data_IF_245735877877
#
_entry.id   IF_245735877877
#
_cell.length_a   1.000
_cell.length_b   1.000
_cell.length_c   1.000
_cell.angle_alpha   90.00
_cell.angle_beta   90.00
_cell.angle_gamma   90.00
#
_symmetry.space_group_name_H-M   'P 1'
#
loop_
_entity.id
_entity.type
_entity.pdbx_description
1 polymer ?
#
# COMPACT_ATOMS: atom_id res chain seq x y z
N UNK A 1 -2.22 -20.24 24.05
CA UNK A 1 -2.78 -18.20 22.87
C UNK A 1 -1.77 -18.10 22.15
N UNK A 2 -0.45 -18.42 21.91
CA UNK A 2 0.17 -18.50 20.81
C UNK A 2 -0.34 -19.37 19.53
N UNK A 3 -0.59 -20.64 19.79
CA UNK A 3 -1.59 -21.33 19.09
C UNK A 3 -2.92 -20.79 18.49
N UNK A 4 -3.66 -19.95 19.24
CA UNK A 4 -4.66 -19.22 18.91
C UNK A 4 -4.58 -18.32 17.70
N UNK A 5 -3.35 -17.42 18.32
CA UNK A 5 -3.21 -16.23 17.37
C UNK A 5 -2.41 -16.77 15.86
N UNK A 6 -1.72 -18.24 16.08
CA UNK A 6 -1.49 -18.46 14.87
C UNK A 6 -2.32 -19.27 13.20
N UNK A 7 -3.52 -19.51 14.42
CA UNK A 7 -4.50 -20.14 13.96
C UNK A 7 -5.45 -18.73 12.67
N UNK A 8 -5.46 -17.85 13.98
CA UNK A 8 -6.18 -16.27 13.29
C UNK A 8 -5.16 -15.86 12.41
N UNK A 9 -3.88 -15.60 12.34
CA UNK A 9 -2.87 -15.22 11.52
C UNK A 9 -3.28 -16.05 10.34
N UNK A 10 -3.16 -17.56 10.45
CA UNK A 10 -3.48 -18.03 9.02
C UNK A 10 -4.39 -18.09 9.01
N UNK A 11 -5.70 -17.71 9.14
CA UNK A 11 -6.80 -17.92 8.61
C UNK A 11 -7.22 -16.63 7.43
N UNK A 12 -6.74 -15.14 8.45
CA UNK A 12 -7.06 -14.06 7.58
C UNK A 12 -5.65 -14.07 6.82
N UNK A 13 -4.62 -14.23 6.43
CA UNK A 13 -3.46 -14.09 5.39
C UNK A 13 -3.94 -15.23 4.97
N UNK A 14 -4.85 -15.69 4.74
CA UNK A 14 -5.27 -17.38 3.95
C UNK A 14 -6.63 -16.75 2.57
N UNK A 15 -6.77 -17.84 2.52
CA UNK A 15 -8.20 -17.40 1.11
C UNK A 15 -8.61 -16.51 1.50
N UNK A 16 -9.52 -15.84 2.38
CA UNK A 16 -10.53 -14.83 2.31
C UNK A 16 -9.58 -13.86 1.94
N UNK A 17 -8.48 -13.25 2.81
CA UNK A 17 -7.66 -11.97 2.26
C UNK A 17 -7.38 -12.07 0.67
N UNK A 18 -6.80 -13.12 0.26
CA UNK A 18 -6.61 -13.41 -1.20
C UNK A 18 -7.65 -13.49 -2.37
N UNK A 19 -8.67 -14.35 -1.97
CA UNK A 19 -10.07 -13.50 -2.29
C UNK A 19 -10.38 -12.32 -2.92
N UNK A 20 -10.25 -11.36 -1.54
CA UNK A 20 -10.68 -10.09 -1.29
C UNK A 20 -9.21 -9.03 -2.14
N UNK A 21 -8.10 -9.32 -1.91
CA UNK A 21 -7.24 -8.72 -2.41
C UNK A 21 -7.01 -8.84 -4.19
N UNK A 22 -7.31 -10.05 -4.87
CA UNK A 22 -7.53 -10.49 -6.17
C UNK A 22 -9.16 -10.01 -6.86
N UNK A 23 -9.98 -10.06 -5.65
CA UNK A 23 -10.96 -9.98 -6.49
C UNK A 23 -11.37 -8.34 -6.50
N UNK A 24 -11.21 -7.59 -5.56
CA UNK A 24 -11.49 -5.75 -5.72
C UNK A 24 -10.43 -5.43 -6.83
N UNK A 25 -9.09 -6.29 -6.76
CA UNK A 25 -7.92 -6.08 -8.05
C UNK A 25 -8.96 -5.98 -9.29
N UNK A 26 -9.16 -7.28 -9.58
CA UNK A 26 -10.03 -7.44 -10.65
C UNK A 26 -11.06 -6.70 -11.08
N UNK A 27 -11.97 -6.47 -10.12
CA UNK A 27 -13.14 -5.90 -10.24
C UNK A 27 -12.41 -4.28 -10.53
N UNK A 28 -11.82 -3.73 -9.66
CA UNK A 28 -11.39 -2.40 -10.06
C UNK A 28 -10.78 -2.05 -11.79
N UNK A 29 -9.91 -3.59 -11.85
CA UNK A 29 -9.06 -2.88 -12.98
C UNK A 29 -10.69 -2.91 -14.19
N UNK A 30 -11.73 -4.01 -14.16
CA UNK A 30 -12.52 -3.85 -14.72
C UNK A 30 -13.54 -2.60 -14.91
N UNK A 31 -13.95 -1.93 -13.84
CA UNK A 31 -14.68 -0.74 -13.50
C UNK A 31 -13.85 0.36 -13.91
N UNK A 32 -12.76 0.43 -13.90
CA UNK A 32 -11.63 1.79 -14.25
C UNK A 32 -11.37 1.14 -15.73
N UNK A 33 -11.97 0.30 -16.74
CA UNK A 33 -11.47 -0.23 -17.95
C UNK A 33 -9.76 0.00 -18.57
N UNK A 34 -9.19 -0.80 -17.53
CA UNK A 34 -7.54 -0.94 -18.10
C UNK A 34 -7.18 0.33 -17.33
N UNK A 35 -7.27 0.88 -16.96
CA UNK A 35 -7.07 2.91 -16.52
C UNK A 35 -5.35 2.36 -16.61
N UNK A 36 -4.86 1.37 -15.68
CA UNK A 36 -3.36 1.16 -15.06
C UNK A 36 -2.24 1.12 -16.44
N UNK A 37 -3.24 0.91 -17.67
CA UNK A 37 -2.17 0.23 -18.48
C UNK A 37 -2.53 1.70 -19.81
N UNK A 38 -3.82 1.94 -20.22
CA UNK A 38 -4.08 2.96 -20.66
C UNK A 38 -3.68 4.25 -20.48
N UNK A 39 -3.60 4.53 -19.23
CA UNK A 39 -3.07 6.03 -18.47
C UNK A 39 -1.63 6.05 -18.32
N UNK A 40 -1.09 5.39 -18.29
CA UNK A 40 0.44 4.81 -17.84
C UNK A 40 1.31 5.63 -18.69
N UNK A 41 1.25 5.78 -19.98
CA UNK A 41 2.08 6.72 -20.23
C UNK A 41 1.67 8.30 -20.01
N UNK A 42 0.71 8.25 -19.98
CA UNK A 42 0.48 10.24 -18.92
C UNK A 42 0.88 10.37 -18.05
N UNK A 43 0.58 9.38 -16.95
CA UNK A 43 0.93 9.42 -15.90
C UNK A 43 2.81 8.94 -15.73
N UNK A 44 3.02 8.67 -16.02
CA UNK A 44 4.98 9.04 -16.44
C UNK A 44 5.27 10.42 -16.93
N UNK A 45 4.80 10.73 -17.88
CA UNK A 45 4.46 12.05 -18.17
C UNK A 45 4.42 13.22 -17.17
N UNK A 46 3.60 13.05 -16.51
CA UNK A 46 3.07 14.00 -15.36
C UNK A 46 3.95 13.80 -13.95
N UNK A 47 4.46 12.12 -13.97
CA UNK A 47 5.73 12.70 -13.17
C UNK A 47 6.70 13.16 -12.92
N UNK A 48 7.42 12.92 -14.14
CA UNK A 48 8.61 13.55 -14.76
C UNK A 48 8.62 15.35 -15.19
N UNK A 49 7.40 15.67 -15.24
CA UNK A 49 6.99 16.53 -15.69
C UNK A 49 6.96 17.73 -14.28
N UNK A 50 7.84 18.92 -14.40
CA UNK A 50 8.55 19.80 -13.45
C UNK A 50 7.20 20.61 -12.94
N UNK A 51 5.80 20.63 -13.83
CA UNK A 51 5.32 21.50 -13.44
C UNK A 51 4.47 21.31 -11.89
N UNK A 52 4.55 21.90 -11.07
CA UNK A 52 3.37 21.99 -9.78
C UNK A 52 2.36 22.95 -10.49
N UNK A 53 1.30 22.29 -10.71
CA UNK A 53 0.12 22.52 -11.12
C UNK A 53 -0.80 21.80 -10.13
N UNK A 54 -0.34 21.70 -8.89
CA UNK A 54 -1.62 21.21 -7.78
C UNK A 54 -0.70 21.70 -6.44
N UNK A 55 -2.42 22.11 -5.73
CA UNK A 55 -2.49 22.66 -4.31
C UNK A 55 -1.87 21.35 -3.32
N UNK A 56 -0.77 21.05 -3.62
CA UNK A 56 -0.07 19.94 -2.68
C UNK A 56 1.10 20.63 -2.30
N UNK A 57 1.65 20.16 -1.04
CA UNK A 57 3.52 20.82 -0.36
C UNK A 57 4.39 19.85 -1.09
N UNK A 58 3.67 18.93 -1.55
CA UNK A 58 5.19 18.69 -2.93
C UNK A 58 4.47 18.17 -4.16
N UNK A 59 6.10 18.27 -5.16
CA UNK A 59 5.63 17.95 -5.82
C UNK A 59 5.42 16.19 -6.67
N UNK A 60 5.17 16.06 -7.92
CA UNK A 60 4.27 14.30 -8.19
C UNK A 60 5.60 13.63 -8.19
N UNK A 61 6.95 13.82 -8.58
CA UNK A 61 8.21 13.44 -8.47
C UNK A 61 8.56 13.04 -6.73
N UNK A 62 8.41 13.78 -5.51
CA UNK A 62 8.85 13.63 -4.48
C UNK A 62 7.57 13.08 -4.05
N UNK A 63 6.68 13.34 -4.32
CA UNK A 63 5.18 12.17 -3.65
C UNK A 63 5.86 10.59 -4.33
N UNK A 64 6.06 10.55 -5.23
CA UNK A 64 6.86 9.31 -5.92
C UNK A 64 8.03 8.56 -5.14
N UNK A 65 8.34 9.21 -5.16
CA UNK A 65 9.99 8.75 -3.77
C UNK A 65 9.39 8.70 -2.58
N UNK A 66 8.81 9.42 -2.03
CA UNK A 66 7.89 9.13 -0.84
C UNK A 66 7.05 7.87 -0.57
N UNK A 67 6.73 7.96 -1.59
CA UNK A 67 5.35 6.44 -1.70
C UNK A 67 6.41 5.24 -1.83
N UNK A 68 7.45 5.19 -2.56
CA UNK A 68 8.68 3.79 -3.08
C UNK A 68 9.31 3.92 -1.61
N UNK A 69 9.77 4.85 -0.79
CA UNK A 69 10.49 4.73 0.14
C UNK A 69 9.76 4.29 1.26
N UNK A 70 8.14 4.58 1.58
CA UNK A 70 7.70 3.77 2.14
C UNK A 70 7.29 1.98 1.80
N UNK A 71 7.19 1.76 0.25
CA UNK A 71 6.80 0.63 -0.35
C UNK A 71 7.73 -0.30 -0.06
N UNK A 72 8.76 0.07 -0.29
CA UNK A 72 10.32 -0.56 -0.41
C UNK A 72 10.66 -1.23 0.61
N UNK A 73 10.38 -2.68 1.39
CA UNK A 73 10.24 -2.98 2.54
C UNK A 73 11.20 -4.32 2.72
N UNK A 74 11.50 -5.07 3.53
CA UNK A 74 11.49 -6.43 3.86
C UNK A 74 10.86 -7.37 2.69
N UNK A 75 9.77 -7.37 2.99
CA UNK A 75 8.70 -8.34 1.69
C UNK A 75 9.08 -8.24 0.56
N UNK A 76 9.65 -6.82 0.14
CA UNK A 76 10.11 -7.21 -1.61
C UNK A 76 11.50 -7.71 -1.61
N UNK A 77 12.25 -8.26 -0.42
CA UNK A 77 13.83 -8.99 -0.94
C UNK A 77 13.26 -10.15 -0.39
N UNK A 78 12.90 -10.44 1.36
CA UNK A 78 12.59 -11.90 2.77
C UNK A 78 11.62 -12.66 1.77
N UNK A 79 10.65 -11.45 1.38
CA UNK A 79 9.28 -12.03 0.92
C UNK A 79 9.07 -12.82 -0.12
N UNK A 80 10.11 -12.23 -1.47
CA UNK A 80 9.88 -12.28 -2.53
C UNK A 80 11.16 -13.96 -2.87
N UNK A 81 12.14 -13.91 -2.03
CA UNK A 81 13.25 -14.80 -1.63
C UNK A 81 12.76 -15.92 -1.34
N UNK A 82 11.98 -15.85 -0.52
CA UNK A 82 10.96 -17.22 0.29
C UNK A 82 10.12 -17.54 -0.54
N UNK A 83 9.18 -16.79 -1.07
CA UNK A 83 8.16 -17.05 -2.31
C UNK A 83 8.60 -17.85 -3.45
N UNK A 84 9.71 -17.56 -3.92
CA UNK A 84 10.39 -18.19 -4.57
C UNK A 84 10.84 -19.83 -4.20
N UNK A 85 11.49 -19.89 -2.79
CA UNK A 85 12.14 -20.79 -2.63
C UNK A 85 10.68 -22.08 -2.23
N UNK A 86 9.83 -21.43 -1.80
CA UNK A 86 8.62 -22.21 -1.43
C UNK A 86 7.76 -22.90 -3.21
N UNK A 87 7.51 -21.89 -3.51
CA UNK A 87 6.90 -21.99 -5.23
C UNK A 87 7.56 -21.94 -6.38
N UNK A 88 8.77 -22.38 -6.23
CA UNK A 88 9.55 -22.14 -7.17
C UNK A 88 9.72 -20.87 -8.47
N UNK A 89 10.44 -21.00 -9.66
CA UNK A 89 10.07 -19.71 -10.63
C UNK A 89 8.77 -19.55 -10.72
N UNK A 90 7.37 -20.42 -11.17
CA UNK A 90 6.20 -20.16 -11.33
C UNK A 90 5.75 -18.95 -10.03
N UNK A 91 5.85 -19.00 -8.55
CA UNK A 91 5.67 -18.12 -7.86
C UNK A 91 6.04 -16.47 -8.54
N UNK A 92 7.07 -16.07 -9.39
CA UNK A 92 7.07 -14.81 -9.90
C UNK A 92 6.11 -14.26 -11.27
N UNK A 93 5.68 -15.39 -11.34
CA UNK A 93 4.46 -15.13 -12.27
C UNK A 93 3.39 -14.54 -11.72
N UNK A 94 3.05 -15.65 -10.93
CA UNK A 94 1.90 -14.99 -9.75
C UNK A 94 1.98 -13.81 -9.16
N UNK A 95 3.15 -13.10 -8.72
CA UNK A 95 3.27 -12.15 -8.16
C UNK A 95 2.92 -11.11 -8.92
N UNK A 96 3.79 -11.08 -10.22
CA UNK A 96 3.28 -10.03 -11.70
C UNK A 96 1.65 -9.63 -11.59
N UNK A 97 1.02 -11.16 -11.69
CA UNK A 97 -0.46 -11.36 -11.93
C UNK A 97 -1.28 -10.25 -10.82
N UNK A 98 -0.41 -10.90 -9.90
CA UNK A 98 -1.17 -10.39 -7.91
C UNK A 98 -1.04 -8.68 -8.50
N UNK A 99 0.43 -8.12 -8.98
CA UNK A 99 0.62 -6.85 -8.63
C UNK A 99 0.07 -6.13 -10.23
N UNK A 100 -0.56 -6.48 -11.25
CA UNK A 100 -1.11 -6.20 -11.89
C UNK A 100 -2.60 -5.77 -11.27
N UNK A 101 -2.60 -6.54 -10.97
CA UNK A 101 -4.32 -6.37 -10.26
C UNK A 101 -3.92 -5.30 -8.98
N UNK A 102 -3.45 -5.90 -8.56
CA UNK A 102 -2.74 -4.51 -7.20
C UNK A 102 -2.77 -2.86 -7.74
N UNK A 103 -2.27 -2.39 -9.03
CA UNK A 103 -2.03 -1.15 -9.17
C UNK A 103 -3.43 -0.57 -9.90
N UNK A 104 -4.33 -1.02 -10.00
CA UNK A 104 -6.37 -0.38 -9.61
C UNK A 104 -6.56 -0.41 -8.49
N UNK A 105 -5.98 -0.95 -7.12
CA UNK A 105 -6.62 -0.59 -6.15
C UNK A 105 -5.63 0.70 -5.82
N UNK A 106 -4.19 0.05 -5.75
CA UNK A 106 -3.68 1.49 -5.23
C UNK A 106 -3.69 2.97 -5.63
N UNK A 107 -4.38 3.15 -7.24
CA UNK A 107 -5.23 4.04 -7.91
C UNK A 107 -6.26 4.42 -7.33
N UNK A 108 -7.55 3.60 -6.92
CA UNK A 108 -8.05 4.17 -6.59
C UNK A 108 -8.20 4.64 -4.88
N UNK A 109 -7.39 4.08 -4.12
CA UNK A 109 -7.06 4.27 -2.51
C UNK A 109 -6.37 6.15 -2.93
N UNK A 110 -5.62 6.10 -4.14
CA UNK A 110 -4.82 7.62 -4.12
C UNK A 110 -5.86 8.64 -4.37
N UNK A 111 -6.85 8.00 -5.36
CA UNK A 111 -7.80 8.65 -6.15
C UNK A 111 -8.86 9.06 -4.59
N UNK A 112 -9.32 8.20 -4.25
CA UNK A 112 -10.26 8.69 -2.55
C UNK A 112 -9.30 9.36 -1.59
N UNK A 113 -7.91 9.35 -1.38
CA UNK A 113 -7.24 9.99 -0.50
C UNK A 113 -7.33 11.74 -1.15
N UNK A 114 -7.07 11.95 -2.20
CA UNK A 114 -6.97 12.97 -2.68
C UNK A 114 -8.29 13.75 -2.42
N UNK A 115 -9.54 13.08 -3.05
CA UNK A 115 -10.75 13.60 -2.94
C UNK A 115 -11.63 13.94 -1.78
N UNK A 116 -11.32 12.76 -0.80
CA UNK A 116 -11.44 13.35 0.21
C UNK A 116 -10.53 13.73 1.85
N UNK A 117 -9.41 14.29 0.96
CA UNK A 117 -8.30 14.90 1.71
C UNK A 117 -8.99 16.31 2.70
N UNK A 118 -8.78 16.54 4.09
CA UNK A 118 -9.01 17.58 4.97
C UNK A 118 -7.47 18.58 4.53
N UNK A 119 -8.29 19.87 5.11
CA UNK A 119 -7.20 20.86 5.14
C UNK A 119 -7.79 21.11 6.82
N UNK A 120 -6.39 21.09 7.66
CA UNK A 120 -6.29 21.58 9.17
C UNK A 120 -6.15 22.96 9.19
N UNK A 121 -6.60 23.30 10.69
CA UNK A 121 -6.81 24.55 10.87
C UNK A 121 -5.38 25.41 10.69
N UNK A 122 -4.65 24.36 10.62
CA UNK A 122 -2.56 25.10 10.31
C UNK A 122 -2.51 24.92 8.55
N UNK A 123 -3.68 25.03 7.86
CA UNK A 123 -3.49 25.11 6.48
C UNK A 123 -2.99 23.56 5.94
N UNK A 124 -2.36 22.66 6.85
CA UNK A 124 -1.50 21.31 6.49
C UNK A 124 -2.74 20.42 6.04
N UNK A 125 -2.54 19.68 4.61
CA UNK A 125 -3.39 18.87 4.05
C UNK A 125 -3.09 16.96 4.42
N UNK A 126 -4.30 16.94 5.34
CA UNK A 126 -4.23 15.98 5.97
C UNK A 126 -5.12 14.69 5.17
N UNK A 127 -5.04 13.52 4.46
CA UNK A 127 -5.83 12.59 3.47
C UNK A 127 -5.49 11.01 4.17
N UNK A 128 -5.62 10.19 3.66
CA UNK A 128 -5.95 8.70 3.48
C UNK A 128 -7.12 7.57 4.09
N UNK A 129 -7.31 6.84 4.44
CA UNK A 129 -8.47 5.73 4.70
C UNK A 129 -9.33 5.98 5.78
N UNK A 130 -8.42 6.73 7.15
CA UNK A 130 -9.45 7.59 8.31
C UNK A 130 -10.47 8.45 7.63
N UNK A 131 -9.96 9.52 6.78
CA UNK A 131 -10.65 10.53 6.02
C UNK A 131 -11.67 10.12 4.98
N UNK A 132 -11.13 9.49 3.91
CA UNK A 132 -12.45 9.40 2.84
C UNK A 132 -13.23 7.90 3.68
N UNK A 133 -12.84 7.14 4.79
CA UNK A 133 -14.05 6.11 5.70
C UNK A 133 -14.81 7.24 6.05
N UNK A 134 -14.44 8.27 6.74
CA UNK A 134 -15.53 9.37 7.62
C UNK A 134 -16.17 9.98 6.67
N UNK A 135 -15.44 10.73 5.96
CA UNK A 135 -16.17 11.89 5.13
C UNK A 135 -16.71 11.49 3.69
N UNK A 136 -16.75 10.19 3.20
CA UNK A 136 -16.94 9.50 2.05
C UNK A 136 -18.38 8.01 2.66
N UNK A 137 -17.87 7.75 3.27
CA UNK A 137 -18.79 6.86 4.06
C UNK A 137 -20.05 7.65 5.24
N UNK A 138 -19.73 8.40 5.65
CA UNK A 138 -20.44 9.39 6.62
C UNK A 138 -20.29 9.19 7.55
N UNK A 139 -20.44 10.20 9.02
CA UNK A 139 -20.01 9.82 10.06
C UNK A 139 -20.33 8.54 10.96
N UNK A 140 -21.43 8.00 10.39
CA UNK A 140 -21.70 6.84 11.02
C UNK A 140 -20.81 5.58 10.92
N UNK A 141 -20.03 5.64 10.66
CA UNK A 141 -18.70 4.75 9.78
C UNK A 141 -17.12 5.18 10.33
N UNK A 142 -17.57 6.45 11.51
CA UNK A 142 -15.90 7.04 12.26
C UNK A 142 -15.57 6.03 13.67
N UNK A 143 -16.24 4.71 14.08
CA UNK A 143 -15.79 4.01 14.44
C UNK A 143 -14.97 3.06 14.04
N UNK A 144 -15.12 2.74 12.51
CA UNK A 144 -13.97 1.84 11.55
C UNK A 144 -13.00 2.95 11.37
N UNK A 145 -13.30 4.21 11.05
CA UNK A 145 -11.99 4.78 10.72
C UNK A 145 -11.11 5.15 11.50
N UNK A 146 -11.16 5.41 12.86
CA UNK A 146 -10.51 5.47 13.96
C UNK A 146 -10.06 4.25 14.44
N UNK A 147 -10.62 2.86 14.47
CA UNK A 147 -10.09 1.71 14.12
C UNK A 147 -8.72 1.29 13.41
N UNK A 148 -9.08 1.82 12.05
CA UNK A 148 -8.15 1.90 11.43
C UNK A 148 -6.84 2.55 11.80
N UNK A 149 -7.15 3.65 12.21
CA UNK A 149 -6.12 5.05 12.71
C UNK A 149 -4.78 4.17 13.61
N UNK A 150 -6.18 3.90 14.65
CA UNK A 150 -5.51 3.00 15.71
C UNK A 150 -4.68 1.95 15.23
N UNK A 151 -5.28 1.10 14.44
CA UNK A 151 -4.32 -0.22 13.78
C UNK A 151 -2.91 0.45 13.05
N UNK A 152 -3.12 1.60 12.34
CA UNK A 152 -1.67 1.98 11.60
C UNK A 152 -0.90 2.40 12.67
N UNK A 153 -0.92 2.84 13.63
CA UNK A 153 -0.14 3.72 14.53
C UNK A 153 0.33 2.54 15.54
N UNK A 154 -0.54 0.94 15.44
CA UNK A 154 0.23 0.29 16.39
C UNK A 154 1.09 -0.66 15.24
N UNK A 155 0.84 -0.56 14.22
CA UNK A 155 1.36 -1.27 13.00
C UNK A 155 2.87 -0.45 12.84
N UNK A 156 2.64 0.49 12.76
CA UNK A 156 3.92 1.64 12.39
C UNK A 156 5.11 1.28 13.83
N UNK A 157 4.39 1.15 15.07
CA UNK A 157 5.29 1.48 16.26
C UNK A 157 5.62 0.14 16.60
N UNK A 158 5.10 -1.12 16.29
CA UNK A 158 5.49 -2.18 16.66
C UNK A 158 6.31 -3.48 15.55
N UNK A 159 5.42 -3.08 14.39
CA UNK A 159 5.69 -3.46 12.79
C UNK A 159 7.05 -2.93 12.20
N UNK A 160 6.77 -2.28 11.96
CA UNK A 160 7.54 -1.39 10.69
C UNK A 160 8.49 -1.06 11.18
N UNK A 161 8.70 -0.17 12.26
CA UNK A 161 9.53 1.12 12.80
C UNK A 161 10.82 -0.09 13.80
N UNK A 162 10.44 -1.21 13.70
CA UNK A 162 11.81 -1.94 14.74
C UNK A 162 11.84 -2.99 13.43
N UNK A 163 11.34 -3.71 13.28
CA UNK A 163 11.95 -4.79 11.82
C UNK A 163 12.61 -4.51 11.17
N UNK A 164 11.78 -3.62 10.19
CA UNK A 164 12.27 -2.99 8.96
C UNK A 164 14.11 -2.55 8.88
N UNK A 165 14.57 -1.20 10.17
CA UNK A 165 15.66 -1.58 10.14
C UNK A 165 17.11 -2.72 10.17
N UNK A 166 16.26 -3.28 11.11
CA UNK A 166 17.17 -4.31 11.41
C UNK A 166 17.67 -5.66 10.13
N UNK A 167 16.72 -6.28 9.81
CA UNK A 167 16.47 -6.83 8.62
C UNK A 167 17.89 -6.17 7.61
N UNK A 168 17.55 -4.82 7.07
CA UNK A 168 17.98 -3.82 6.52
C UNK A 168 19.74 -4.14 6.81
N UNK A 169 19.92 -4.02 7.82
CA UNK A 169 21.15 -3.87 8.35
C UNK A 169 21.75 -5.35 8.24
N UNK A 170 21.52 -6.16 8.41
CA UNK A 170 21.73 -7.87 8.64
C UNK A 170 21.69 -7.78 6.96
N UNK A 171 21.03 -7.63 5.98
CA UNK A 171 20.76 -7.55 4.52
C UNK A 171 22.07 -7.01 3.69
N UNK A 172 22.16 -5.88 4.03
CA UNK A 172 23.03 -4.74 3.24
C UNK A 172 24.50 -5.01 3.67
N UNK A 173 24.90 -4.60 5.09
CA UNK A 173 25.82 -5.02 5.48
C UNK A 173 26.83 -6.37 4.47
N UNK A 174 28.31 -6.66 4.60
CA UNK A 174 28.69 -7.04 4.37
C UNK A 174 29.60 -7.82 6.14
N UNK A 175 28.53 -8.79 6.41
CA UNK A 175 29.09 -10.18 6.99
C UNK A 175 30.70 -10.23 7.21
N UNK A 176 31.36 -9.57 7.35
CA UNK A 176 33.21 -9.60 7.89
C UNK A 176 33.05 -11.24 8.76
N UNK A 177 32.96 -11.92 8.20
CA UNK A 177 33.00 -13.37 8.83
C UNK A 177 34.48 -13.47 8.69
#
# INVERSE_FOLDING_TARGET
MLELLNEIDSFVWGPPLLVLLVGTGIWLTLRLNLLQVLKLPMALKLIFSAKNDGDGDVNSFKALCTALAATVGTGNIVGVATAIKAGGPGALFWMWLAAFFGMATKYAEGLLAVKYRTVDANGNIAGGPMYYIENGLGKSYKPLAVFFAVSGVLCAYFGIGTFAPVSYTHLTLPTNS
#
